data_IF_990970477460
#
_entry.id   IF_990970477460
#
_cell.length_a   1.000
_cell.length_b   1.000
_cell.length_c   1.000
_cell.angle_alpha   90.00
_cell.angle_beta   90.00
_cell.angle_gamma   90.00
#
_symmetry.space_group_name_H-M   'P 1'
#
loop_
_entity.id
_entity.type
_entity.pdbx_description
1 polymer ?
#
# COMPACT_ATOMS: atom_id res chain seq x y z
N UNK A 1 -10.34 -7.27 -15.34
CA UNK A 1 -9.75 -7.24 -16.54
C UNK A 1 -8.12 -7.21 -16.50
N UNK A 2 -7.08 -7.89 -17.14
CA UNK A 2 -5.97 -8.18 -17.50
C UNK A 2 -5.55 -9.39 -16.35
N UNK A 3 -4.08 -9.45 -16.52
CA UNK A 3 -3.46 -10.75 -15.92
C UNK A 3 -3.71 -11.07 -14.34
N UNK A 4 -3.86 -9.68 -13.96
CA UNK A 4 -4.42 -9.87 -12.15
C UNK A 4 -5.61 -10.54 -11.74
N UNK A 5 -5.19 -11.74 -10.47
CA UNK A 5 -6.18 -12.64 -9.93
C UNK A 5 -7.00 -12.42 -8.92
N UNK A 6 -8.14 -12.83 -9.10
CA UNK A 6 -8.93 -12.55 -7.47
C UNK A 6 -8.68 -14.29 -7.08
N UNK A 7 -8.36 -14.26 -5.84
CA UNK A 7 -8.33 -15.73 -5.14
C UNK A 7 -8.88 -15.98 -4.13
N UNK A 8 -10.21 -16.12 -3.58
CA UNK A 8 -11.19 -15.49 -2.73
C UNK A 8 -11.09 -14.48 -2.22
N UNK A 9 -11.21 -14.13 -0.66
CA UNK A 9 -10.96 -12.65 -1.23
C UNK A 9 -9.59 -11.48 -1.49
N UNK A 10 -8.84 -12.14 -2.31
CA UNK A 10 -7.39 -11.44 -2.30
C UNK A 10 -7.15 -11.26 -3.16
N UNK A 11 -6.74 -10.05 -3.91
CA UNK A 11 -6.50 -9.52 -5.19
C UNK A 11 -4.73 -9.52 -5.50
N UNK A 12 -4.23 -9.96 -6.90
CA UNK A 12 -2.50 -10.47 -6.41
C UNK A 12 -2.65 -9.87 -8.22
N UNK A 13 -1.14 -9.40 -8.38
CA UNK A 13 -0.58 -8.92 -9.33
C UNK A 13 -0.52 -10.49 -10.43
N UNK A 14 -0.24 -10.31 -11.70
CA UNK A 14 0.28 -11.49 -12.06
C UNK A 14 1.35 -11.98 -11.97
N UNK A 15 1.32 -13.59 -12.26
CA UNK A 15 2.20 -14.45 -11.62
C UNK A 15 2.38 -14.58 -10.83
N UNK A 16 1.73 -13.66 -9.52
CA UNK A 16 2.22 -14.13 -8.16
C UNK A 16 2.29 -15.67 -7.51
N UNK A 17 2.68 -15.91 -6.93
CA UNK A 17 3.64 -15.07 -6.10
C UNK A 17 5.39 -14.79 -6.58
N UNK A 18 5.48 -15.39 -8.02
CA UNK A 18 6.59 -15.53 -8.80
C UNK A 18 6.40 -13.07 -9.34
N UNK A 19 7.76 -13.22 -9.85
CA UNK A 19 7.40 -11.13 -10.30
C UNK A 19 6.52 -11.48 -11.35
N UNK A 20 5.56 -10.20 -11.09
CA UNK A 20 4.87 -9.73 -12.17
C UNK A 20 5.30 -9.60 -13.82
N UNK A 21 4.86 -9.26 -14.79
CA UNK A 21 5.16 -9.22 -16.12
C UNK A 21 5.62 -7.49 -16.59
N UNK A 22 6.36 -7.30 -17.26
CA UNK A 22 6.68 -5.82 -17.69
C UNK A 22 5.19 -5.54 -18.36
N UNK A 23 4.38 -4.08 -18.70
CA UNK A 23 3.69 -3.74 -19.35
C UNK A 23 2.56 -4.26 -19.18
N UNK A 24 2.12 -4.59 -17.79
CA UNK A 24 1.14 -5.58 -17.21
C UNK A 24 0.13 -4.05 -17.03
N UNK A 25 -0.98 -4.54 -17.39
CA UNK A 25 -2.54 -3.29 -16.66
C UNK A 25 -3.55 -4.57 -16.21
N UNK A 26 -3.95 -4.07 -15.44
CA UNK A 26 -5.54 -5.00 -14.82
C UNK A 26 -5.70 -3.53 -14.12
N UNK A 27 -7.16 -4.08 -14.27
CA UNK A 27 -8.40 -3.24 -13.13
C UNK A 27 -9.25 -4.09 -12.81
N UNK A 28 -9.81 -3.87 -11.84
CA UNK A 28 -10.40 -4.88 -10.69
C UNK A 28 -11.32 -3.66 -10.20
N UNK A 29 -12.64 -4.15 -9.76
CA UNK A 29 -13.98 -3.50 -8.94
C UNK A 29 -13.72 -4.27 -7.47
N UNK A 30 -13.63 -3.51 -6.60
CA UNK A 30 -13.83 -3.95 -5.61
C UNK A 30 -15.16 -2.85 -4.65
N UNK A 31 -15.66 -3.88 -3.61
CA UNK A 31 -16.60 -3.29 -3.09
C UNK A 31 -18.24 -3.94 -3.11
N UNK A 32 -18.28 -4.56 -4.68
CA UNK A 32 -19.54 -4.86 -4.94
C UNK A 32 -19.89 -6.43 -3.91
N UNK A 33 -18.85 -7.07 -3.29
CA UNK A 33 -19.24 -8.21 -2.87
C UNK A 33 -18.44 -8.19 -1.26
N UNK A 34 -18.19 -6.68 -1.35
CA UNK A 34 -17.51 -6.48 0.68
C UNK A 34 -18.14 -5.73 0.63
N UNK A 35 -18.35 -6.00 2.35
CA UNK A 35 -18.90 -5.18 3.49
C UNK A 35 -18.64 -3.62 3.52
N UNK A 36 -19.77 -2.75 3.72
CA UNK A 36 -19.59 -1.66 3.68
C UNK A 36 -18.47 -1.16 4.65
N UNK A 37 -17.95 -1.83 5.61
CA UNK A 37 -17.28 -1.42 6.35
C UNK A 37 -15.48 -2.19 5.89
N UNK A 38 -15.66 -2.61 4.85
CA UNK A 38 -14.56 -3.60 4.69
C UNK A 38 -13.41 -2.69 3.83
N UNK A 39 -12.08 -3.14 4.48
CA UNK A 39 -10.79 -2.57 3.86
C UNK A 39 -10.30 -3.37 2.91
N UNK A 40 -8.70 -2.84 2.85
CA UNK A 40 -7.51 -3.69 1.73
C UNK A 40 -6.34 -3.86 2.99
N UNK A 41 -5.97 -5.46 2.83
CA UNK A 41 -5.18 -5.60 4.02
C UNK A 41 -4.03 -6.05 3.42
N UNK A 42 -3.01 -5.32 2.83
CA UNK A 42 -1.88 -5.53 2.08
C UNK A 42 -1.28 -7.15 3.06
N UNK A 43 -0.82 -8.56 2.37
CA UNK A 43 0.15 -9.36 2.40
C UNK A 43 1.55 -9.12 1.80
N UNK A 44 1.31 -8.68 0.71
CA UNK A 44 2.78 -8.43 0.02
C UNK A 44 2.79 -6.99 -0.93
N UNK A 45 3.45 -6.00 -0.77
CA UNK A 45 3.76 -5.40 -1.93
C UNK A 45 5.42 -5.26 -2.06
N UNK A 46 5.77 -5.32 -2.85
CA UNK A 46 6.84 -4.96 -3.73
C UNK A 46 6.86 -4.85 -5.14
N UNK A 47 6.79 -3.65 -5.03
CA UNK A 47 6.64 -3.06 -6.50
C UNK A 47 7.89 -1.77 -7.33
N UNK A 48 8.63 -1.95 -8.24
CA UNK A 48 9.00 -0.60 -8.49
C UNK A 48 8.74 0.76 -8.48
N UNK A 49 9.53 1.31 -7.34
CA UNK A 49 8.91 2.64 -6.71
C UNK A 49 8.94 4.02 -7.76
N UNK A 50 7.69 4.43 -7.89
CA UNK A 50 7.65 5.61 -8.62
C UNK A 50 7.38 5.08 -10.29
N UNK A 51 7.71 4.05 -10.83
CA UNK A 51 7.09 3.90 -12.40
C UNK A 51 5.97 2.85 -12.04
N UNK A 52 6.05 1.83 -11.38
CA UNK A 52 5.09 0.29 -11.45
C UNK A 52 4.27 1.09 -10.20
N UNK A 53 3.02 1.47 -10.92
CA UNK A 53 1.90 2.24 -10.23
C UNK A 53 0.52 1.58 -9.14
N UNK A 54 -0.32 1.51 -8.36
CA UNK A 54 -1.02 1.05 -8.37
C UNK A 54 -2.21 2.32 -7.69
N UNK A 55 -3.19 2.28 -8.39
CA UNK A 55 -3.95 3.54 -8.07
C UNK A 55 -5.15 3.04 -7.81
N UNK A 56 -6.02 3.43 -6.70
CA UNK A 56 -7.31 3.17 -5.74
C UNK A 56 -7.58 4.71 -5.01
N UNK A 57 -8.79 4.84 -5.21
CA UNK A 57 -9.36 6.08 -5.18
C UNK A 57 -9.10 7.34 -5.02
N UNK A 58 -8.03 6.97 -6.01
CA UNK A 58 -7.36 8.77 -6.89
C UNK A 58 -6.24 8.59 -6.00
N UNK A 59 -6.04 7.62 -5.22
CA UNK A 59 -4.36 7.36 -4.52
C UNK A 59 -3.11 7.07 -5.26
N UNK A 60 -2.22 6.69 -5.29
CA UNK A 60 -1.39 6.36 -6.33
C UNK A 60 -0.34 5.78 -4.98
N UNK A 61 -0.04 4.32 -5.16
CA UNK A 61 1.11 3.55 -4.26
C UNK A 61 2.11 2.83 -5.24
N UNK A 62 3.64 2.73 -4.85
CA UNK A 62 4.15 1.80 -5.52
C UNK A 62 5.51 1.56 -4.36
N UNK A 63 6.62 1.12 -4.69
CA UNK A 63 7.24 0.63 -3.87
C UNK A 63 6.99 -0.65 -3.11
N UNK A 64 7.44 -0.17 -1.83
CA UNK A 64 6.90 -0.92 -0.62
C UNK A 64 5.62 -0.72 0.61
N UNK A 65 5.16 0.40 -0.23
CA UNK A 65 4.02 0.88 0.56
C UNK A 65 2.84 1.02 -0.16
N UNK A 66 2.37 -0.39 0.00
CA UNK A 66 0.94 -0.38 -0.76
C UNK A 66 -0.18 0.24 0.20
N UNK A 67 -1.52 -0.31 0.00
CA UNK A 67 -2.77 0.80 0.35
C UNK A 67 -3.19 -0.33 1.65
N UNK A 68 -2.72 -0.14 2.56
CA UNK A 68 -3.09 -0.63 3.68
C UNK A 68 -4.10 -0.16 4.55
N UNK A 69 -4.58 -0.71 4.69
CA UNK A 69 -6.19 -0.15 6.26
C UNK A 69 -7.29 0.75 4.57
N UNK A 70 -7.16 1.01 3.65
CA UNK A 70 -7.51 1.68 2.83
C UNK A 70 -9.09 1.03 2.65
N UNK A 71 -10.16 2.00 2.17
CA UNK A 71 -11.44 1.30 1.71
C UNK A 71 -12.05 0.58 0.66
N UNK A 72 -12.10 -0.99 1.08
CA UNK A 72 -11.89 -1.29 -0.18
C UNK A 72 -13.31 -1.86 -1.31
N UNK A 73 -13.27 0.05 -1.97
CA UNK A 73 -14.30 -0.04 -2.68
C UNK A 73 -13.66 1.41 -3.73
N UNK A 74 -14.55 0.73 -4.80
CA UNK A 74 -14.39 1.55 -6.36
C UNK A 74 -13.64 1.06 -7.26
N UNK A 75 -12.73 1.38 -7.77
CA UNK A 75 -12.28 0.87 -9.19
C UNK A 75 -10.11 0.46 -8.26
N UNK A 76 -9.94 -0.54 -8.82
CA UNK A 76 -8.05 -0.61 -8.53
C UNK A 76 -7.43 -0.75 -10.03
N UNK A 77 -6.89 0.01 -10.29
CA UNK A 77 -5.86 -0.25 -11.20
C UNK A 77 -4.80 -0.22 -10.97
N UNK A 78 -3.82 -1.30 -11.98
CA UNK A 78 -2.78 -1.60 -11.61
C UNK A 78 -1.41 -1.18 -13.17
N UNK A 79 -0.64 -0.29 -13.13
CA UNK A 79 0.47 -0.82 -14.19
C UNK A 79 2.02 -1.19 -13.96
N UNK A 80 1.95 -1.38 -14.45
CA UNK A 80 3.95 -1.74 -14.88
C UNK A 80 4.55 -1.08 -16.41
N UNK A 81 6.01 -0.79 -15.89
CA UNK A 81 6.66 -0.62 -16.83
C UNK A 81 7.41 -1.34 -17.72
N UNK A 82 8.43 -1.33 -18.64
CA UNK A 82 9.19 -2.16 -19.47
C UNK A 82 10.07 -2.94 -18.96
N UNK A 83 10.22 -2.72 -17.66
CA UNK A 83 11.69 -3.29 -16.40
C UNK A 83 11.14 -3.59 -14.78
N UNK A 84 12.33 -3.94 -14.50
CA UNK A 84 12.51 -3.48 -13.49
C UNK A 84 11.20 -4.55 -11.99
N UNK A 85 10.68 -5.36 -12.38
CA UNK A 85 10.03 -6.31 -11.97
C UNK A 85 10.13 -6.90 -10.70
N UNK A 86 9.32 -6.98 -9.77
CA UNK A 86 9.80 -7.10 -8.51
C UNK A 86 8.50 -8.05 -8.21
N UNK A 87 8.29 -8.67 -6.75
CA UNK A 87 7.84 -9.76 -6.00
C UNK A 87 6.75 -9.70 -6.82
N UNK A 88 5.92 -8.29 -6.85
CA UNK A 88 4.21 -7.79 -6.78
C UNK A 88 3.85 -7.83 -5.78
N UNK A 89 2.28 -8.20 -5.38
CA UNK A 89 1.37 -7.50 -4.46
C UNK A 89 0.52 -8.72 -4.55
N UNK A 90 -0.08 -8.91 -3.30
CA UNK A 90 -1.20 -9.59 -2.59
C UNK A 90 -1.90 -8.58 -1.74
N UNK A 91 -3.03 -8.22 -1.88
CA UNK A 91 -4.15 -7.60 -1.27
C UNK A 91 -5.43 -8.45 -0.96
N UNK A 92 -5.34 -8.68 0.11
CA UNK A 92 -7.05 -9.70 0.66
C UNK A 92 -8.40 -7.72 1.18
N UNK A 93 -8.91 -8.24 0.77
CA UNK A 93 -10.61 -7.71 1.13
C UNK A 93 -10.69 -8.15 2.99
N UNK A 94 -10.70 -7.49 4.07
CA UNK A 94 -11.47 -7.80 4.97
C UNK A 94 -12.10 -6.68 5.65
N UNK A 95 -13.04 -7.04 6.41
CA UNK A 95 -14.11 -6.73 7.13
C UNK A 95 -13.23 -5.48 8.22
N UNK A 96 -13.34 -4.48 8.11
CA UNK A 96 -12.99 -3.73 9.41
C UNK A 96 -13.43 -4.06 10.51
N UNK A 97 -12.77 -4.89 11.58
CA UNK A 97 -13.22 -5.05 12.65
C UNK A 97 -13.06 -3.31 13.55
N UNK A 98 -13.94 -3.42 13.73
CA UNK A 98 -13.94 -1.74 14.79
C UNK A 98 -12.97 -2.46 16.03
N UNK A 99 -11.74 -2.42 15.76
CA UNK A 99 -10.60 -2.16 16.47
C UNK A 99 -11.41 -0.99 17.53
N UNK A 100 -12.11 -1.05 18.74
CA UNK A 100 -11.59 0.04 19.58
C UNK A 100 -10.61 0.59 20.16
N UNK A 101 -9.84 1.34 19.20
CA UNK A 101 -8.82 1.83 19.77
C UNK A 101 -8.98 2.01 20.84
N UNK A 102 -8.94 1.73 22.12
CA UNK A 102 -8.53 2.14 23.53
C UNK A 102 -7.35 3.37 22.74
N UNK A 103 -7.48 4.45 23.00
CA UNK A 103 -6.35 5.52 22.86
C UNK A 103 -6.03 5.20 24.25
N UNK A 104 -4.94 4.79 24.53
CA UNK A 104 -3.80 4.84 25.97
C UNK A 104 -2.96 6.51 24.99
N UNK A 105 -3.96 7.14 25.64
CA UNK A 105 -3.58 8.58 25.51
C UNK A 105 -2.40 8.91 26.28
N UNK A 106 -0.78 8.72 26.13
CA UNK A 106 0.07 9.28 26.60
C UNK A 106 0.56 10.45 26.04
N UNK A 107 -0.10 11.50 26.70
CA UNK A 107 0.27 12.85 26.84
C UNK A 107 1.44 13.27 27.90
N UNK A 108 2.22 13.94 27.01
CA UNK A 108 3.30 14.90 27.55
C UNK A 108 4.98 14.56 28.22
N UNK A 109 5.74 14.80 27.49
CA UNK A 109 6.26 16.00 26.81
C UNK A 109 7.77 15.96 26.14
N UNK A 110 7.97 16.14 24.75
CA UNK A 110 9.39 16.34 24.32
C UNK A 110 9.39 18.11 24.13
N UNK A 111 10.22 18.59 25.26
CA UNK A 111 10.81 19.90 25.43
C UNK A 111 11.93 20.26 24.24
N UNK A 112 11.30 21.17 23.28
CA UNK A 112 12.65 22.00 22.87
C UNK A 112 13.62 22.29 23.29
N UNK A 113 14.65 21.76 23.20
CA UNK A 113 16.05 22.74 24.08
C UNK A 113 17.05 22.59 22.54
N UNK A 114 17.08 23.68 21.91
CA UNK A 114 18.32 23.95 21.14
C UNK A 114 19.58 24.67 22.12
N UNK A 115 20.65 23.96 22.14
CA UNK A 115 21.73 24.25 22.34
C UNK A 115 22.63 24.79 20.89
N UNK A 116 23.34 25.94 21.82
CA UNK A 116 24.06 26.16 20.71
C UNK A 116 25.28 25.72 20.57
N UNK A 117 26.07 25.75 19.48
CA UNK A 117 26.89 24.99 19.20
C UNK A 117 28.70 25.89 19.45
N UNK A 118 29.72 26.17 20.54
CA UNK A 118 30.76 26.61 20.69
C UNK A 118 31.59 26.78 19.12
N UNK A 119 31.95 27.47 18.85
CA UNK A 119 33.05 27.96 17.98
C UNK A 119 33.97 27.52 18.30
N UNK A 120 35.28 26.77 17.30
CA UNK A 120 36.51 26.48 17.87
C UNK A 120 37.38 27.89 17.89
N UNK A 121 38.65 28.14 18.77
CA UNK A 121 39.26 29.07 18.76
C UNK A 121 41.08 28.42 18.65
N UNK A 122 41.53 29.10 17.94
CA UNK A 122 43.12 28.57 16.74
C UNK A 122 44.12 28.25 17.60
N UNK A 123 45.02 27.55 16.97
CA UNK A 123 46.31 27.46 16.98
C UNK A 123 47.26 27.64 15.59
#
# INVERSE_FOLDING_TARGET
EGPCTAVGNCLRSGNYPSSYSTNEYCSIEVGKAAGENSVLQVNSFDTEYGYDVMAIAGLFYSGTRGPDGVSAKGQVTWNSDYSNERSGWEICIVEATTTTVTTLTTTAKRTTSRAPSPAPSPA
#
